data_IF_225407381375
#
_entry.id   IF_225407381375
#
_cell.length_a   1.000
_cell.length_b   1.000
_cell.length_c   1.000
_cell.angle_alpha   90.00
_cell.angle_beta   90.00
_cell.angle_gamma   90.00
#
_symmetry.space_group_name_H-M   'P 1'
#
loop_
_entity.id
_entity.type
_entity.pdbx_description
1 polymer ?
#
# COMPACT_ATOMS: atom_id res chain seq x y z
N UNK A 1 9.97 14.27 -14.07
CA UNK A 1 11.31 13.08 -13.64
C UNK A 1 12.02 13.39 -12.30
N UNK A 2 12.67 14.76 -12.75
CA UNK A 2 13.65 14.91 -11.36
C UNK A 2 12.47 14.88 -9.97
N UNK A 3 11.01 14.95 -9.74
CA UNK A 3 10.48 14.89 -8.54
C UNK A 3 9.92 13.70 -8.50
N UNK A 4 9.82 12.61 -9.18
CA UNK A 4 9.94 11.06 -9.10
C UNK A 4 10.87 10.50 -8.50
N UNK A 5 11.77 10.73 -9.36
CA UNK A 5 13.57 10.19 -8.90
C UNK A 5 13.73 10.70 -7.59
N UNK A 6 13.85 12.35 -7.09
CA UNK A 6 13.85 12.69 -5.38
C UNK A 6 13.18 12.10 -4.46
N UNK A 7 11.87 11.93 -5.09
CA UNK A 7 10.87 10.99 -4.06
C UNK A 7 11.16 9.80 -4.09
N UNK A 8 11.48 9.16 -4.58
CA UNK A 8 11.87 7.03 -4.49
C UNK A 8 13.29 6.85 -3.60
N UNK A 9 14.28 8.13 -4.39
CA UNK A 9 15.69 8.19 -3.69
C UNK A 9 15.29 8.03 -1.84
N UNK A 10 14.68 9.34 -1.28
CA UNK A 10 14.70 9.77 -0.34
C UNK A 10 14.07 9.18 0.47
N UNK A 11 12.53 8.56 -0.36
CA UNK A 11 12.36 7.20 0.52
C UNK A 11 12.73 6.12 0.96
N UNK A 12 13.63 5.40 -0.35
CA UNK A 12 14.42 4.62 0.25
C UNK A 12 15.85 4.65 1.16
N UNK A 13 16.08 6.11 1.23
CA UNK A 13 17.16 5.98 2.05
C UNK A 13 16.64 6.36 3.51
N UNK A 14 15.26 6.71 3.63
CA UNK A 14 14.66 7.18 4.95
C UNK A 14 14.10 5.79 5.21
N UNK A 15 13.22 4.73 4.59
CA UNK A 15 12.65 3.48 4.74
C UNK A 15 14.40 3.02 4.89
N UNK A 16 15.29 2.74 4.30
CA UNK A 16 16.59 2.08 4.47
C UNK A 16 17.10 2.44 6.38
N UNK A 17 17.49 3.63 6.44
CA UNK A 17 17.51 4.27 7.76
C UNK A 17 17.11 4.01 8.74
N UNK A 18 15.51 3.90 8.79
CA UNK A 18 14.37 4.31 9.81
C UNK A 18 14.00 2.83 9.74
N UNK A 19 14.11 1.44 9.40
CA UNK A 19 13.67 0.19 9.28
C UNK A 19 14.61 0.22 10.29
N UNK A 20 16.09 0.13 10.19
CA UNK A 20 17.11 0.00 11.30
C UNK A 20 17.40 0.42 12.19
N UNK A 21 16.53 1.71 12.40
CA UNK A 21 16.26 2.25 13.99
C UNK A 21 15.21 1.71 14.19
N UNK A 22 14.33 0.90 13.95
CA UNK A 22 12.64 0.14 14.07
C UNK A 22 13.31 -1.14 14.45
N UNK A 23 14.17 -1.52 13.98
CA UNK A 23 14.77 -2.92 14.65
C UNK A 23 15.08 -2.57 15.36
N UNK A 24 16.03 -1.99 16.04
CA UNK A 24 16.72 -1.93 17.41
C UNK A 24 15.98 -1.12 18.15
N UNK A 25 14.65 -0.50 18.17
CA UNK A 25 13.85 0.04 19.22
C UNK A 25 12.68 -1.33 19.41
N UNK A 26 12.25 -2.09 18.41
CA UNK A 26 11.49 -3.43 19.51
C UNK A 26 12.17 -4.32 19.83
N UNK A 27 13.16 -5.05 19.25
CA UNK A 27 14.04 -5.38 19.68
C UNK A 27 14.50 -5.55 21.18
N UNK A 28 14.82 -4.23 21.80
CA UNK A 28 14.84 -3.68 23.09
C UNK A 28 13.57 -3.73 23.72
N UNK A 29 12.31 -3.83 23.36
CA UNK A 29 11.39 -4.03 23.88
C UNK A 29 10.53 -5.01 24.25
N UNK A 30 11.31 -6.41 23.32
CA UNK A 30 11.00 -7.84 23.24
C UNK A 30 9.93 -7.99 22.63
N UNK A 31 9.06 -6.67 21.79
CA UNK A 31 8.10 -6.60 20.92
C UNK A 31 8.08 -7.51 19.64
N UNK A 32 8.38 -8.62 19.57
CA UNK A 32 8.46 -9.80 18.28
C UNK A 32 7.10 -10.47 18.29
N UNK A 33 6.75 -10.71 16.91
CA UNK A 33 5.63 -11.84 17.23
C UNK A 33 5.36 -12.79 17.98
N UNK A 34 4.30 -12.97 18.80
CA UNK A 34 4.03 -13.79 19.32
C UNK A 34 3.58 -15.00 18.94
N UNK A 35 4.01 -16.05 19.40
CA UNK A 35 4.07 -17.98 18.81
C UNK A 35 2.45 -18.34 18.40
N UNK A 36 2.47 -18.67 17.61
CA UNK A 36 1.53 -19.31 17.11
C UNK A 36 1.26 -20.31 18.29
N UNK A 37 -0.36 -20.44 18.88
CA UNK A 37 -0.30 -21.71 19.87
C UNK A 37 -1.04 -22.95 18.64
N UNK A 38 -0.54 -24.11 19.53
CA UNK A 38 -0.98 -25.66 19.36
C UNK A 38 -1.83 -25.81 18.81
N UNK A 39 -3.05 -24.52 18.64
CA UNK A 39 -4.58 -24.73 17.63
C UNK A 39 -4.17 -24.42 16.41
N UNK A 40 -2.99 -23.59 15.78
CA UNK A 40 -2.71 -22.81 14.50
C UNK A 40 -1.66 -23.51 13.58
N UNK A 41 -2.46 -24.82 13.25
CA UNK A 41 -1.05 -25.52 12.66
C UNK A 41 -1.41 -24.83 11.48
N UNK A 42 -0.21 -24.06 10.70
CA UNK A 42 0.68 -23.22 9.98
C UNK A 42 1.64 -24.66 9.63
N UNK A 43 2.25 -24.62 8.39
CA UNK A 43 3.42 -25.38 8.26
C UNK A 43 4.68 -25.03 8.80
N UNK A 44 5.57 -26.30 9.47
CA UNK A 44 6.74 -26.23 10.14
C UNK A 44 7.72 -25.52 10.03
N UNK A 45 7.32 -24.95 8.53
CA UNK A 45 8.57 -23.83 8.52
C UNK A 45 8.46 -22.42 9.34
N UNK A 46 7.36 -22.47 10.22
CA UNK A 46 7.29 -20.95 10.77
C UNK A 46 7.61 -20.95 12.16
N UNK A 47 8.24 -21.97 12.91
CA UNK A 47 8.95 -22.14 14.20
C UNK A 47 10.28 -21.32 14.47
N UNK A 48 10.91 -21.27 13.06
CA UNK A 48 12.03 -20.38 13.09
C UNK A 48 11.61 -18.74 13.33
N UNK A 49 11.20 -18.09 13.00
CA UNK A 49 10.25 -16.86 12.28
C UNK A 49 10.14 -16.29 14.10
N UNK A 50 10.52 -16.98 15.18
CA UNK A 50 10.67 -16.46 16.59
C UNK A 50 11.03 -15.35 17.16
N UNK A 51 10.80 -14.45 18.02
CA UNK A 51 11.89 -12.92 18.25
C UNK A 51 11.24 -11.97 17.41
N UNK A 52 11.69 -11.80 15.86
CA UNK A 52 11.70 -10.88 15.22
C UNK A 52 10.76 -9.99 15.29
N UNK A 53 11.12 -8.61 15.39
CA UNK A 53 10.18 -7.51 15.31
C UNK A 53 9.07 -7.40 14.63
N UNK A 54 7.67 -6.99 14.81
CA UNK A 54 6.87 -6.54 14.22
C UNK A 54 6.45 -5.30 13.20
N UNK A 55 5.59 -4.89 13.10
CA UNK A 55 5.18 -3.46 12.55
C UNK A 55 6.12 -2.40 11.62
N UNK A 56 7.15 -3.08 11.02
CA UNK A 56 8.21 -2.71 9.89
C UNK A 56 7.17 -1.58 9.30
N UNK A 57 6.07 -1.74 8.62
CA UNK A 57 5.14 -1.12 7.45
C UNK A 57 5.33 0.64 8.06
N UNK A 58 5.35 0.67 9.65
CA UNK A 58 5.56 2.18 10.28
C UNK A 58 6.58 2.97 9.14
N UNK A 59 8.19 1.93 9.31
CA UNK A 59 9.06 2.40 8.33
C UNK A 59 8.53 3.34 7.00
N UNK A 60 8.08 2.00 6.12
CA UNK A 60 7.59 1.97 4.89
C UNK A 60 6.54 2.78 5.03
N UNK A 61 5.35 3.71 5.26
CA UNK A 61 4.58 4.66 5.14
C UNK A 61 5.62 6.25 5.56
N UNK A 62 5.90 6.08 6.76
CA UNK A 62 6.77 7.21 6.89
C UNK A 62 7.30 7.41 6.15
N UNK A 63 8.52 6.84 5.08
CA UNK A 63 9.42 7.25 4.51
C UNK A 63 8.67 7.22 3.15
N UNK A 64 7.86 7.00 2.42
CA UNK A 64 6.42 7.15 1.86
C UNK A 64 6.85 8.95 1.90
N UNK A 65 5.99 8.43 2.92
CA UNK A 65 5.35 10.25 2.69
C UNK A 65 6.04 11.17 3.20
N UNK A 66 7.63 11.34 3.50
CA UNK A 66 8.63 12.00 3.38
C UNK A 66 8.97 12.14 2.08
N UNK A 67 9.09 10.80 1.83
CA UNK A 67 9.59 11.27 -0.41
C UNK A 67 8.66 11.89 -0.96
N UNK A 68 7.68 11.89 -0.91
CA UNK A 68 6.09 12.57 -1.34
C UNK A 68 6.43 14.11 -1.07
N UNK A 69 6.54 14.06 0.29
CA UNK A 69 7.00 15.55 0.68
C UNK A 69 7.75 16.27 0.13
N UNK A 70 8.90 16.04 0.41
CA UNK A 70 10.17 15.98 -0.48
C UNK A 70 9.92 16.28 -1.61
N UNK A 71 9.40 15.78 -2.30
CA UNK A 71 9.56 15.95 -3.86
C UNK A 71 8.45 17.04 -4.23
N UNK A 72 7.91 17.39 -3.37
CA UNK A 72 7.07 18.92 -3.41
C UNK A 72 7.65 19.77 -3.49
N UNK A 73 9.02 20.11 -2.71
CA UNK A 73 9.81 21.13 -3.11
C UNK A 73 10.43 21.21 -4.20
N UNK A 74 9.96 20.77 -5.59
CA UNK A 74 10.57 20.59 -6.78
C UNK A 74 9.37 21.17 -7.78
N UNK A 75 8.51 21.89 -7.10
CA UNK A 75 7.53 23.14 -7.71
C UNK A 75 6.24 22.31 -8.12
N UNK A 76 5.83 21.23 -7.72
CA UNK A 76 4.84 20.47 -8.17
C UNK A 76 3.87 21.00 -6.92
N UNK A 77 2.40 21.27 -7.28
CA UNK A 77 1.05 21.23 -7.02
C UNK A 77 0.56 20.33 -6.49
N UNK A 78 0.32 20.27 -4.39
CA UNK A 78 -0.19 19.38 -4.11
C UNK A 78 -1.80 19.33 -4.77
N UNK A 79 -1.92 17.90 -5.25
CA UNK A 79 -3.16 17.13 -5.56
C UNK A 79 -3.92 16.85 -4.94
N UNK A 80 -5.57 17.61 -4.78
CA UNK A 80 -6.22 17.45 -4.19
C UNK A 80 -6.83 15.78 -4.04
N UNK A 81 -6.50 15.08 -4.84
CA UNK A 81 -6.57 13.39 -5.12
C UNK A 81 -5.31 12.77 -4.33
N UNK A 82 -4.11 13.61 -4.52
CA UNK A 82 -3.16 12.87 -3.53
C UNK A 82 -3.20 12.84 -2.17
N UNK A 83 -3.87 14.00 -2.03
CA UNK A 83 -3.90 14.05 -0.56
C UNK A 83 -5.00 13.45 0.01
N UNK A 84 -6.33 13.42 -0.78
CA UNK A 84 -7.33 12.04 -0.53
C UNK A 84 -6.78 10.74 -0.16
N UNK A 85 -5.78 10.31 -1.29
CA UNK A 85 -5.24 8.81 -1.21
C UNK A 85 -4.42 9.09 0.30
N UNK A 86 -3.68 9.90 0.39
CA UNK A 86 -2.96 9.96 1.40
C UNK A 86 -3.42 9.46 2.63
N UNK A 87 -4.59 10.49 3.04
CA UNK A 87 -5.45 10.00 4.12
C UNK A 87 -6.22 8.92 4.01
N UNK A 88 -6.56 8.03 3.06
CA UNK A 88 -6.97 6.89 2.94
C UNK A 88 -5.64 6.03 3.69
N UNK A 89 -4.45 5.81 3.08
CA UNK A 89 -3.35 5.46 3.06
C UNK A 89 -3.25 5.17 4.88
N UNK A 90 -3.03 6.52 5.17
CA UNK A 90 -2.55 6.89 6.60
C UNK A 90 -3.74 6.22 7.90
N UNK A 91 -5.29 6.71 7.57
CA UNK A 91 -6.60 5.64 8.25
C UNK A 91 -6.10 4.03 7.87
N UNK A 92 -5.65 3.42 7.14
CA UNK A 92 -5.68 2.07 6.74
C UNK A 92 -3.99 1.57 7.73
N UNK A 93 -3.05 2.01 7.53
CA UNK A 93 -2.25 2.28 8.15
C UNK A 93 -2.52 2.37 9.75
N UNK A 94 -3.04 3.13 10.46
CA UNK A 94 -3.62 3.39 11.29
C UNK A 94 -4.37 2.34 11.98
N UNK A 95 -4.95 1.99 10.96
CA UNK A 95 -6.24 0.67 11.60
C UNK A 95 -5.25 -0.56 11.81
N UNK A 96 -4.17 -0.84 10.72
CA UNK A 96 -2.75 -1.87 10.91
C UNK A 96 -2.30 -1.93 12.25
N UNK A 97 -1.76 -0.65 12.45
CA UNK A 97 -1.10 -0.12 14.17
C UNK A 97 -2.05 -0.58 14.88
N UNK A 98 -3.26 -0.30 14.88
CA UNK A 98 -4.18 -0.56 16.39
C UNK A 98 -3.98 -2.29 16.14
N UNK A 99 -4.25 -2.94 15.06
CA UNK A 99 -4.31 -4.78 14.94
C UNK A 99 -2.93 -4.97 15.40
N UNK A 100 -1.89 -4.67 15.39
CA UNK A 100 -0.39 -4.99 15.37
C UNK A 100 0.12 -4.85 16.71
N UNK A 101 -0.76 -3.69 17.16
CA UNK A 101 0.12 -3.04 18.71
C UNK A 101 -0.92 -4.04 19.93
N UNK A 102 -2.41 -4.45 19.56
CA UNK A 102 -3.19 -5.48 20.70
C UNK A 102 -2.74 -6.64 20.18
N UNK A 103 -1.99 -7.39 19.02
CA UNK A 103 -1.35 -8.37 19.06
C UNK A 103 0.09 -8.74 19.71
N UNK A 104 0.78 -7.51 19.79
CA UNK A 104 2.08 -7.18 20.54
C UNK A 104 1.95 -7.32 22.26
N UNK A 105 0.19 -6.30 22.36
CA UNK A 105 0.51 -6.08 23.75
C UNK A 105 -0.29 -7.53 24.23
N UNK A 106 -1.07 -7.95 23.70
CA UNK A 106 -1.80 -9.45 24.45
C UNK A 106 -0.99 -10.60 24.51
N UNK A 107 0.13 -10.70 24.15
CA UNK A 107 1.17 -11.59 23.80
C UNK A 107 0.09 -12.84 22.51
N UNK A 108 -0.65 -12.67 21.88
CA UNK A 108 -1.89 -13.61 21.27
C UNK A 108 -1.77 -13.09 20.35
N UNK A 109 -1.85 -14.14 19.26
CA UNK A 109 -1.96 -14.15 17.76
C UNK A 109 -3.15 -12.83 17.05
N UNK A 110 -4.02 -13.18 18.23
CA UNK A 110 -5.46 -13.02 18.21
C UNK A 110 -5.32 -11.19 18.25
N UNK A 111 -5.05 -10.55 16.75
CA UNK A 111 -5.96 -8.69 17.12
C UNK A 111 -6.71 -8.83 17.57
N UNK A 112 -7.51 -7.41 16.59
CA UNK A 112 -9.02 -7.14 16.69
C UNK A 112 -9.57 -8.32 16.04
N UNK A 113 -10.92 -8.44 16.54
CA UNK A 113 -11.74 -9.24 16.08
C UNK A 113 -12.01 -9.54 14.20
N UNK A 114 -11.41 -10.29 13.69
CA UNK A 114 -11.30 -10.06 12.36
C UNK A 114 -12.52 -9.62 11.44
N UNK A 115 -13.90 -9.83 11.79
CA UNK A 115 -15.12 -9.55 11.24
C UNK A 115 -15.24 -7.87 11.22
N UNK A 116 -14.77 -7.57 12.86
CA UNK A 116 -14.84 -5.89 12.99
C UNK A 116 -14.10 -5.19 12.01
N UNK A 117 -12.52 -5.57 12.11
CA UNK A 117 -11.38 -5.41 11.57
C UNK A 117 -12.07 -5.35 9.66
N UNK A 118 -12.50 -6.39 9.25
CA UNK A 118 -12.86 -6.34 7.88
C UNK A 118 -14.20 -5.21 7.65
N UNK A 119 -15.05 -5.11 8.57
CA UNK A 119 -15.81 -4.08 8.36
C UNK A 119 -15.67 -2.56 8.67
N UNK A 120 -14.67 -2.15 9.06
CA UNK A 120 -14.27 -1.25 9.44
C UNK A 120 -13.23 -0.88 8.35
N UNK A 121 -12.60 -1.61 7.69
CA UNK A 121 -11.37 -1.66 6.69
C UNK A 121 -12.46 -1.32 5.11
N UNK A 122 -13.51 -2.53 5.51
CA UNK A 122 -14.71 -2.17 4.24
C UNK A 122 -15.32 -0.56 3.76
N UNK A 123 -15.86 -0.25 5.38
CA UNK A 123 -16.32 1.41 5.45
C UNK A 123 -15.29 2.21 4.99
N UNK A 124 -14.22 2.05 5.74
CA UNK A 124 -12.93 3.04 5.42
C UNK A 124 -13.05 3.31 3.36
N UNK A 125 -13.08 2.23 2.96
CA UNK A 125 -12.23 1.82 1.42
C UNK A 125 -13.96 2.54 0.74
N UNK A 126 -15.11 2.36 1.43
CA UNK A 126 -15.95 3.35 0.52
C UNK A 126 -16.56 4.78 0.65
N UNK A 127 -15.53 4.89 1.90
CA UNK A 127 -15.63 5.97 2.31
C UNK A 127 -14.43 7.41 1.40
N UNK A 128 -13.44 5.94 0.98
CA UNK A 128 -12.29 7.60 0.12
C UNK A 128 -12.82 7.09 -0.73
N UNK A 129 -13.84 6.06 -1.73
CA UNK A 129 -13.86 6.08 -3.08
C UNK A 129 -15.10 7.37 -3.41
N UNK A 130 -15.53 7.60 -2.37
CA UNK A 130 -16.77 8.35 -2.29
C UNK A 130 -16.02 9.92 -2.43
N UNK A 131 -15.48 9.99 -1.56
CA UNK A 131 -14.70 11.26 -1.35
C UNK A 131 -14.10 11.45 -2.53
N UNK A 132 -13.08 10.81 -3.22
CA UNK A 132 -12.34 10.82 -4.41
C UNK A 132 -13.35 11.82 -5.69
N UNK A 133 -14.34 10.79 -5.36
CA UNK A 133 -15.43 11.47 -6.70
C UNK A 133 -16.12 12.61 -6.26
N UNK A 134 -16.27 13.06 -5.09
CA UNK A 134 -17.22 13.91 -4.90
C UNK A 134 -16.04 15.30 -4.41
N UNK A 135 -14.42 15.27 -4.43
CA UNK A 135 -13.74 16.13 -4.80
C UNK A 135 -12.82 16.55 -5.65
N UNK A 136 -12.92 15.30 -6.60
CA UNK A 136 -10.86 15.55 -7.62
C UNK A 136 -11.58 15.50 -8.71
N UNK A 137 -13.26 15.45 -9.46
CA UNK A 137 -13.02 14.91 -10.91
C UNK A 137 -12.86 13.57 -11.50
N UNK A 138 -12.48 12.71 -10.70
CA UNK A 138 -11.91 11.71 -11.25
C UNK A 138 -12.82 10.97 -12.32
N UNK A 139 -12.07 10.33 -13.15
CA UNK A 139 -13.01 9.78 -14.42
C UNK A 139 -14.05 8.79 -13.70
N UNK A 140 -14.96 8.42 -13.88
CA UNK A 140 -16.27 7.47 -13.21
C UNK A 140 -16.37 6.55 -14.18
N UNK A 141 -15.09 6.11 -15.63
CA UNK A 141 -15.59 4.80 -16.50
C UNK A 141 -14.70 3.81 -16.03
N UNK A 142 -15.47 2.28 -16.28
CA UNK A 142 -14.46 1.52 -16.51
C UNK A 142 -13.62 0.76 -16.91
N UNK A 143 -12.46 1.25 -17.45
CA UNK A 143 -11.40 0.93 -18.62
C UNK A 143 -11.21 -0.39 -18.43
N UNK A 144 -11.04 -1.06 -19.63
CA UNK A 144 -10.75 -2.32 -19.82
C UNK A 144 -9.65 -2.62 -20.20
N UNK A 145 -9.19 -1.45 -21.62
CA UNK A 145 -7.97 -1.09 -22.38
C UNK A 145 -7.97 0.09 -21.99
N UNK A 146 -7.09 0.94 -21.91
CA UNK A 146 -6.71 2.37 -22.58
C UNK A 146 -6.54 3.26 -23.52
N UNK A 147 -7.00 2.02 -24.23
CA UNK A 147 -6.41 1.97 -25.73
C UNK A 147 -7.76 1.68 -26.24
N UNK A 148 -8.17 2.55 -27.46
CA UNK A 148 -9.49 2.40 -27.73
C UNK A 148 -10.44 2.94 -26.88
N UNK A 149 -12.14 3.21 -27.23
CA UNK A 149 -12.94 3.84 -26.38
C UNK A 149 -13.92 2.35 -25.73
N UNK A 150 -12.92 1.39 -25.30
CA UNK A 150 -13.11 -0.09 -24.40
C UNK A 150 -13.29 0.68 -23.20
N UNK A 151 -14.01 1.50 -22.41
CA UNK A 151 -14.21 2.28 -21.21
C UNK A 151 -16.36 2.43 -21.15
N UNK A 152 -16.96 2.25 -19.88
CA UNK A 152 -18.04 1.91 -19.96
C UNK A 152 -18.43 3.32 -18.85
N UNK A 153 -18.49 4.05 -19.29
CA UNK A 153 -19.25 5.08 -18.04
C UNK A 153 -20.27 4.60 -17.57
N UNK A 154 -19.83 4.78 -15.90
CA UNK A 154 -21.08 4.33 -14.71
C UNK A 154 -21.44 5.18 -14.23
N UNK A 155 -22.90 4.79 -13.48
CA UNK A 155 -23.41 5.98 -12.43
C UNK A 155 -22.39 5.98 -11.17
N UNK A 156 -22.52 7.17 -10.86
CA UNK A 156 -21.57 7.59 -9.24
C UNK A 156 -21.73 7.03 -8.61
N UNK A 157 -22.78 5.83 -7.97
CA UNK A 157 -23.12 4.94 -6.85
C UNK A 157 -22.38 3.89 -7.54
N UNK A 158 -22.49 3.55 -8.94
CA UNK A 158 -21.61 2.15 -9.20
C UNK A 158 -20.35 2.02 -8.98
N UNK A 159 -19.92 3.40 -9.69
CA UNK A 159 -17.92 3.44 -9.25
C UNK A 159 -17.76 3.63 -7.89
N UNK A 160 -18.34 4.29 -6.94
CA UNK A 160 -18.13 4.42 -5.34
C UNK A 160 -18.43 3.04 -5.22
N UNK A 161 -19.42 2.22 -5.69
CA UNK A 161 -19.23 1.16 -5.12
C UNK A 161 -18.17 -0.15 -5.56
N UNK A 162 -17.40 -0.04 -6.66
CA UNK A 162 -16.56 -0.44 -7.48
C UNK A 162 -15.31 -0.53 -7.00
N UNK A 163 -15.39 0.77 -6.70
CA UNK A 163 -13.73 1.33 -6.32
C UNK A 163 -13.56 1.26 -4.63
N UNK A 164 -14.52 0.98 -4.27
CA UNK A 164 -14.24 1.07 -2.30
C UNK A 164 -14.03 -0.70 -2.37
N UNK A 165 -14.87 -1.48 -3.05
CA UNK A 165 -14.58 -3.06 -3.79
C UNK A 165 -13.28 -3.24 -3.62
N UNK A 166 -12.91 -2.70 -4.67
CA UNK A 166 -11.29 -2.96 -5.16
C UNK A 166 -10.24 -2.96 -4.04
N UNK A 167 -10.74 -1.11 -3.72
CA UNK A 167 -9.91 -0.92 -1.98
C UNK A 167 -9.40 -1.76 -0.86
N UNK A 168 -10.43 -2.73 -0.79
CA UNK A 168 -11.11 -3.50 0.61
C UNK A 168 -10.40 -4.55 -0.28
N UNK A 169 -10.81 -5.44 -1.60
CA UNK A 169 -10.12 -6.41 -1.81
C UNK A 169 -8.76 -6.70 -1.89
N UNK A 170 -8.29 -5.54 -2.54
CA UNK A 170 -6.51 -5.04 -2.48
C UNK A 170 -5.73 -5.20 -0.98
N UNK A 171 -6.17 -4.44 -0.21
CA UNK A 171 -6.32 -4.48 1.18
C UNK A 171 -5.51 -5.78 1.55
N UNK A 172 -6.53 -6.85 1.58
CA UNK A 172 -7.03 -8.12 1.73
C UNK A 172 -6.18 -8.49 1.60
N UNK A 173 -5.73 -8.48 0.29
CA UNK A 173 -5.04 -9.79 -0.69
C UNK A 173 -3.48 -9.47 -0.04
N UNK A 174 -3.31 -8.03 -0.23
CA UNK A 174 -1.80 -7.69 0.36
C UNK A 174 -1.55 -8.34 1.60
N UNK A 175 -2.64 -8.28 2.41
CA UNK A 175 -2.35 -8.69 4.25
C UNK A 175 -2.14 -10.44 4.00
N UNK A 176 -2.70 -11.15 2.93
CA UNK A 176 -2.64 -12.42 2.64
C UNK A 176 -1.55 -12.65 2.40
N UNK A 177 -0.84 -11.91 1.23
CA UNK A 177 0.27 -11.98 1.13
C UNK A 177 1.27 -11.85 1.82
N UNK A 178 1.52 -11.09 3.10
CA UNK A 178 2.66 -10.59 4.35
C UNK A 178 3.25 -11.99 5.05
N UNK A 179 2.99 -12.79 4.45
CA UNK A 179 3.26 -14.43 5.17
C UNK A 179 4.53 -14.96 5.28
N UNK A 180 5.41 -14.52 3.77
CA UNK A 180 6.83 -14.86 3.67
C UNK A 180 7.75 -13.31 3.53
N UNK A 181 8.72 -14.33 3.88
CA UNK A 181 9.87 -13.02 3.89
C UNK A 181 10.16 -12.45 2.61
N UNK A 182 10.51 -10.80 2.53
CA UNK A 182 10.23 -10.00 1.03
C UNK A 182 9.33 -10.56 0.01
N UNK A 183 8.14 -11.36 0.49
CA UNK A 183 7.31 -11.55 -0.57
C UNK A 183 6.16 -10.41 -0.96
N UNK A 184 5.77 -10.19 -0.20
CA UNK A 184 4.87 -8.44 -0.17
C UNK A 184 5.53 -6.97 -0.40
N UNK A 185 6.57 -7.50 0.09
CA UNK A 185 7.57 -6.06 -0.08
C UNK A 185 8.08 -5.85 -1.26
N UNK A 186 8.48 -7.22 -1.43
CA UNK A 186 9.35 -7.18 -3.40
C UNK A 186 8.12 -6.97 -4.59
N UNK A 187 6.51 -8.02 -4.28
CA UNK A 187 5.78 -7.89 -5.26
C UNK A 187 5.08 -6.19 -5.30
N UNK A 188 5.07 -5.77 -3.98
CA UNK A 188 4.70 -4.27 -4.34
C UNK A 188 5.65 -3.34 -4.37
N UNK A 189 6.67 -3.83 -4.34
CA UNK A 189 8.02 -3.21 -4.98
C UNK A 189 7.55 -2.92 -6.71
N UNK A 190 7.52 -3.92 -6.57
CA UNK A 190 7.47 -4.06 -8.67
C UNK A 190 5.96 -3.42 -9.11
N UNK A 191 4.81 -3.51 -8.02
CA UNK A 191 3.67 -2.98 -8.41
C UNK A 191 3.68 -1.30 -8.60
N UNK A 192 4.24 -1.12 -7.41
CA UNK A 192 4.66 0.71 -7.92
C UNK A 192 5.16 1.25 -8.48
N UNK A 193 6.32 0.44 -9.02
CA UNK A 193 7.31 0.59 -10.32
C UNK A 193 6.92 0.56 -11.61
N UNK A 194 5.84 -0.65 -11.85
CA UNK A 194 4.61 -0.32 -12.75
C UNK A 194 3.75 1.10 -12.50
N UNK A 195 3.20 1.58 -11.84
CA UNK A 195 2.06 2.15 -11.80
C UNK A 195 3.35 3.67 -11.76
N UNK A 196 4.75 3.67 -11.16
CA UNK A 196 5.34 5.11 -11.24
C UNK A 196 5.13 5.26 -12.78
N UNK A 197 5.83 4.37 -13.65
CA UNK A 197 5.70 3.89 -15.11
C UNK A 197 4.59 4.35 -15.98
N UNK A 198 3.51 3.87 -15.96
CA UNK A 198 2.51 4.10 -16.15
C UNK A 198 1.51 5.73 -15.77
N UNK A 199 2.13 6.17 -14.61
CA UNK A 199 1.83 7.50 -14.43
C UNK A 199 2.54 8.05 -15.02
N UNK A 200 4.13 8.59 -15.25
CA UNK A 200 4.53 9.02 -16.15
C UNK A 200 4.53 9.00 -16.80
N UNK A 201 4.08 8.13 -18.07
CA UNK A 201 3.40 8.03 -19.31
C UNK A 201 2.56 8.68 -19.79
N UNK A 202 1.47 8.68 -18.53
CA UNK A 202 -0.11 9.54 -18.74
C UNK A 202 0.49 10.91 -18.34
N UNK A 203 1.25 11.24 -18.43
CA UNK A 203 1.50 13.07 -17.66
C UNK A 203 1.90 13.30 -18.95
N UNK A 204 3.10 12.59 -19.46
CA UNK A 204 3.67 12.55 -20.99
C UNK A 204 2.85 12.96 -22.01
N UNK A 205 2.01 12.23 -21.86
CA UNK A 205 0.75 12.04 -23.38
C UNK A 205 -0.67 12.30 -23.04
N UNK A 206 -0.94 13.72 -22.26
CA UNK A 206 -2.04 13.98 -22.07
C UNK A 206 -3.85 14.34 -23.01
N UNK A 207 -3.03 14.53 -23.77
CA UNK A 207 -4.16 14.03 -25.44
C UNK A 207 -4.65 12.55 -25.37
N UNK A 208 -3.93 11.49 -25.09
CA UNK A 208 -4.23 10.30 -25.19
C UNK A 208 -5.02 9.90 -24.33
N UNK A 209 -4.43 10.18 -22.84
CA UNK A 209 -4.86 9.93 -21.26
C UNK A 209 -5.53 10.57 -20.48
N UNK A 210 -5.73 11.46 -20.57
CA UNK A 210 -6.43 13.31 -19.84
C UNK A 210 -6.96 12.24 -18.59
N UNK A 211 -6.00 12.11 -17.57
CA UNK A 211 -6.26 11.93 -16.44
C UNK A 211 -5.78 13.04 -15.19
N UNK A 212 -6.33 13.20 -13.68
CA UNK A 212 -6.07 14.24 -13.13
C UNK A 212 -5.21 14.06 -12.93
N UNK A 213 -4.49 15.17 -12.32
CA UNK A 213 -2.96 15.38 -11.41
C UNK A 213 -1.74 13.76 -11.71
N UNK A 214 -1.84 13.49 -12.56
CA UNK A 214 -1.07 11.97 -13.21
C UNK A 214 0.64 12.21 -12.35
N UNK A 215 1.14 13.29 -13.11
CA UNK A 215 2.59 13.49 -12.62
C UNK A 215 2.91 13.15 -10.63
N UNK A 216 1.64 13.76 -9.85
CA UNK A 216 1.98 13.67 -8.16
C UNK A 216 1.63 12.26 -7.92
N UNK A 217 0.60 11.34 -8.69
CA UNK A 217 0.16 9.61 -8.46
C UNK A 217 1.90 8.83 -8.80
N UNK A 218 2.65 10.05 -9.56
CA UNK A 218 3.75 9.14 -10.20
C UNK A 218 5.07 8.98 -8.97
N UNK A 219 4.93 10.72 -8.08
CA UNK A 219 5.74 10.66 -6.94
C UNK A 219 5.00 10.14 -5.75
N UNK A 220 3.94 9.82 -5.58
CA UNK A 220 3.41 8.72 -4.76
C UNK A 220 3.71 7.58 -4.91
N UNK A 221 3.46 7.01 -6.12
CA UNK A 221 3.80 5.41 -7.06
C UNK A 221 5.48 5.46 -6.40
N UNK A 222 6.38 6.13 -6.90
CA UNK A 222 7.73 6.38 -6.55
C UNK A 222 8.63 6.30 -5.08
N UNK A 223 7.51 7.04 -4.38
CA UNK A 223 7.95 7.35 -2.77
C UNK A 223 7.43 5.54 -2.22
N UNK A 224 6.73 5.48 -2.58
CA UNK A 224 6.22 3.59 -2.07
C UNK A 224 7.15 2.84 -2.89
N UNK A 225 7.54 2.47 -3.69
CA UNK A 225 8.36 2.12 -4.20
C UNK A 225 9.96 2.07 -4.00
N UNK A 226 10.57 2.83 -3.56
CA UNK A 226 11.63 3.74 -2.52
C UNK A 226 11.49 3.40 -1.33
N UNK A 227 10.34 3.14 -1.02
CA UNK A 227 10.35 3.12 0.85
C UNK A 227 10.35 1.23 1.19
N UNK A 228 9.61 0.53 0.17
CA UNK A 228 9.65 -0.90 -0.15
C UNK A 228 11.22 -0.98 -0.76
N UNK A 229 12.13 -0.63 -1.42
CA UNK A 229 13.18 -0.92 -1.62
C UNK A 229 14.41 -1.04 -0.73
N UNK A 230 14.10 -0.21 0.31
CA UNK A 230 15.08 0.24 1.56
C UNK A 230 14.65 -0.61 2.46
N UNK A 231 13.23 -0.80 2.77
CA UNK A 231 12.45 -2.11 3.68
C UNK A 231 13.08 -3.48 3.30
N UNK A 232 13.22 -3.58 2.34
CA UNK A 232 13.75 -5.29 1.61
C UNK A 232 14.92 -5.43 1.88
N UNK A 233 16.00 -4.51 2.15
CA UNK A 233 17.03 -4.50 2.65
C UNK A 233 17.24 -5.34 3.79
N UNK A 234 16.38 -5.65 5.25
CA UNK A 234 16.25 -5.99 6.45
C UNK A 234 15.02 -7.15 6.44
N UNK A 235 14.16 -6.72 5.04
CA UNK A 235 12.83 -7.95 5.43
C UNK A 235 12.87 -9.11 4.49
N UNK A 236 14.34 -9.09 3.51
CA UNK A 236 14.32 -10.39 2.73
C UNK A 236 15.02 -11.38 3.75
N UNK A 237 14.73 -12.89 2.89
CA UNK A 237 15.33 -13.80 3.50
C UNK A 237 16.75 -13.61 3.83
N UNK A 238 17.05 -14.18 5.23
CA UNK A 238 16.08 -14.35 6.37
C UNK A 238 15.61 -13.26 7.09
N UNK A 239 14.22 -12.92 7.59
CA UNK A 239 14.25 -11.34 7.54
C UNK A 239 14.29 -10.68 9.24
N UNK A 240 14.53 -9.79 9.33
CA UNK A 240 15.00 -9.20 10.70
C UNK A 240 13.84 -8.09 11.18
N UNK A 241 12.75 -7.94 10.20
CA UNK A 241 12.04 -7.27 10.94
C UNK A 241 10.41 -7.88 9.91
N UNK A 242 9.45 -7.81 10.15
CA UNK A 242 7.78 -8.12 9.47
C UNK A 242 7.17 -6.96 9.14
N UNK A 243 6.65 -6.69 8.34
CA UNK A 243 5.75 -5.35 7.57
C UNK A 243 4.62 -5.14 8.73
N UNK A 244 4.10 -6.45 8.88
CA UNK A 244 2.55 -6.41 9.62
C UNK A 244 1.71 -5.90 9.08
N UNK A 245 0.15 -5.77 9.96
CA UNK A 245 -0.36 -5.35 9.46
C UNK A 245 -0.66 -3.66 8.70
N UNK A 246 -0.06 -3.13 9.64
CA UNK A 246 0.37 -1.34 9.28
C UNK A 246 1.19 -1.27 8.05
N UNK A 247 2.10 -2.06 7.42
CA UNK A 247 2.27 -2.04 6.07
C UNK A 247 1.56 -2.90 5.19
N UNK A 248 0.91 -3.96 5.28
CA UNK A 248 0.06 -4.50 4.33
C UNK A 248 -1.09 -3.59 4.11
N UNK A 249 -1.95 -3.04 5.01
CA UNK A 249 -3.13 -2.61 4.38
C UNK A 249 -2.82 -0.96 3.43
N UNK A 250 -1.70 -0.82 3.91
CA UNK A 250 -1.39 0.66 3.60
C UNK A 250 -0.63 0.47 2.22
N UNK A 251 -0.14 -0.27 2.00
CA UNK A 251 0.22 -0.81 0.68
C UNK A 251 -1.04 -1.25 -0.42
N UNK A 252 -1.66 -2.22 0.49
CA UNK A 252 -2.84 -2.36 -0.85
C UNK A 252 -3.97 -1.12 -0.57
N UNK A 253 -4.66 0.02 -0.04
CA UNK A 253 -5.01 1.10 -0.08
C UNK A 253 -4.11 1.81 -1.15
N UNK A 254 -2.62 2.34 -0.99
CA UNK A 254 -1.84 2.93 -2.22
C UNK A 254 -2.11 2.19 -3.25
N UNK A 255 -1.36 0.60 -3.49
CA UNK A 255 -2.12 0.31 -5.19
C UNK A 255 -3.32 0.23 -5.79
N UNK A 256 -4.31 0.41 -4.73
CA UNK A 256 -5.25 0.15 -5.46
C UNK A 256 -5.62 1.54 -6.29
N UNK A 257 -5.56 2.47 -4.75
CA UNK A 257 -5.51 3.96 -5.29
C UNK A 257 -5.27 4.52 -6.71
N UNK A 258 -3.98 3.82 -6.64
CA UNK A 258 -2.78 4.27 -7.99
C UNK A 258 -4.15 3.89 -9.14
N UNK A 259 -4.03 2.13 -9.04
CA UNK A 259 -5.29 1.84 -10.09
C UNK A 259 -6.17 2.51 -10.47
N UNK A 260 -6.85 2.95 -9.44
CA UNK A 260 -8.41 3.68 -9.71
C UNK A 260 -8.21 5.37 -10.01
N UNK A 261 -7.23 5.97 -9.48
CA UNK A 261 -6.43 7.43 -10.10
C UNK A 261 -6.39 7.37 -11.78
N UNK A 262 -5.47 6.53 -11.88
CA UNK A 262 -4.78 6.35 -13.09
C UNK A 262 -6.00 5.49 -14.21
N UNK A 263 -7.11 5.53 -13.61
CA UNK A 263 -7.86 4.62 -14.62
C UNK A 263 -7.24 3.51 -15.23
N UNK A 264 -6.60 2.69 -14.39
CA UNK A 264 -6.27 1.39 -14.80
C UNK A 264 -6.66 -0.21 -14.29
N UNK A 265 -8.34 -0.02 -13.71
CA UNK A 265 -8.57 -0.72 -12.46
C UNK A 265 -8.43 -1.94 -12.83
N UNK A 266 -8.32 -2.54 -14.19
CA UNK A 266 -8.15 -3.84 -14.25
C UNK A 266 -6.80 -4.61 -14.44
N UNK A 267 -5.90 -3.62 -14.79
CA UNK A 267 -4.22 -3.54 -14.57
C UNK A 267 -4.04 -4.16 -13.32
N UNK A 268 -4.51 -3.69 -12.25
CA UNK A 268 -4.27 -4.36 -10.83
C UNK A 268 -4.11 -6.01 -10.80
N UNK A 269 -5.05 -6.01 -11.71
CA UNK A 269 -4.88 -8.23 -11.16
C UNK A 269 -4.05 -8.61 -12.11
N UNK A 270 -3.23 -7.72 -12.87
CA UNK A 270 -1.97 -8.15 -13.44
C UNK A 270 -0.89 -7.85 -12.84
N UNK A 271 -0.99 -6.42 -12.48
CA UNK A 271 0.23 -5.75 -11.59
C UNK A 271 0.24 -6.59 -10.66
N UNK A 272 -0.69 -6.66 -9.80
CA UNK A 272 -0.82 -7.49 -8.10
C UNK A 272 -1.28 -8.92 -8.45
N UNK A 273 -0.84 -10.01 -9.58
CA UNK A 273 -0.93 -11.54 -9.63
C UNK A 273 -0.66 -12.22 -8.34
N UNK A 274 0.17 -11.91 -8.32
CA UNK A 274 0.75 -12.35 -6.82
C UNK A 274 0.04 -12.59 -5.30
N UNK A 275 -0.47 -11.36 -5.42
CA UNK A 275 -1.41 -10.79 -4.37
C UNK A 275 -2.64 -11.66 -4.52
N UNK A 276 -3.28 -11.46 -5.62
CA UNK A 276 -4.67 -12.13 -6.33
C UNK A 276 -4.61 -13.82 -5.89
N UNK A 277 -3.51 -14.30 -6.86
CA UNK A 277 -2.77 -15.79 -6.63
C UNK A 277 -2.86 -16.37 -5.01
N UNK A 278 -2.49 -15.38 -3.86
CA UNK A 278 -2.34 -15.58 -2.72
C UNK A 278 -3.72 -15.51 -2.01
N UNK A 279 -4.61 -14.99 -2.95
CA UNK A 279 -5.93 -14.80 -1.79
C UNK A 279 -7.06 -15.64 -2.33
N UNK A 280 -6.78 -16.07 -3.03
CA UNK A 280 -7.86 -17.28 -3.96
C UNK A 280 -7.18 -18.95 -4.25
#
# INVERSE_FOLDING_TARGET
MIAIMLAGAVAALCSLLGTRFLIKWFSTRGQGQPILGKEDLGPEHHMGKQGTPTMGGLAIVASALIGWLVAHTRDIAFSDQAMIVWVGILGMSFMGFLDDWIKVKKRHNRGIFWKQKNYITMLMSFGIAWWLVAATGIEESISVTRAGDLGFEVPQVVWVLWAGLIIWATTNAVNVTDGLDGLAGGSALMGFGAFMIISYWTFRNPEIYSVVNPLDMGVLAASFAGACLGFLWWNAAPARIFMGDVGALAIGAALASLALTLNTHLLLILICGINVVEAG
#
